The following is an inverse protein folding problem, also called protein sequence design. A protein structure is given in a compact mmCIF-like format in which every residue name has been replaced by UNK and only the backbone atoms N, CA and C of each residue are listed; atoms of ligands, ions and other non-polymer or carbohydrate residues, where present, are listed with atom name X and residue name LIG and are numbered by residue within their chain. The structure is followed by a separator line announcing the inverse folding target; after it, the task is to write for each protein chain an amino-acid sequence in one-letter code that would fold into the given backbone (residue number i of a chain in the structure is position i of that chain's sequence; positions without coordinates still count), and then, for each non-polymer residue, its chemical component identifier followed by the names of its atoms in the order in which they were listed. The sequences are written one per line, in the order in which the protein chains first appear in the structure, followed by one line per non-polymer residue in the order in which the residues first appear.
data_IF_831349319614
#
_entry.id   IF_831349319614
#
_cell.length_a   1.000
_cell.length_b   1.000
_cell.length_c   1.000
_cell.angle_alpha   90.00
_cell.angle_beta   90.00
_cell.angle_gamma   90.00
#
_symmetry.space_group_name_H-M   'P 1'
#
loop_
_entity.id
_entity.type
_entity.pdbx_description
1 polymer ?
#
# COMPACT_ATOMS: atom_id res chain seq x y z
N UNK A 1 26.10 8.77 9.26
CA UNK A 1 25.42 7.47 8.77
C UNK A 1 25.97 6.25 8.34
N UNK A 2 25.30 5.05 8.66
CA UNK A 2 25.50 3.85 7.92
C UNK A 2 26.72 2.95 9.12
N UNK A 3 27.94 3.94 9.87
CA UNK A 3 28.37 2.92 10.65
C UNK A 3 28.18 3.12 12.31
N UNK A 4 28.26 1.57 12.96
CA UNK A 4 27.63 1.41 14.28
C UNK A 4 28.32 2.44 15.14
N UNK A 5 27.34 3.14 15.69
CA UNK A 5 27.75 4.00 16.99
C UNK A 5 27.42 3.36 18.51
N UNK A 6 28.92 3.86 19.11
CA UNK A 6 28.85 3.34 20.43
C UNK A 6 28.52 4.45 22.13
N UNK A 7 28.17 4.18 23.17
CA UNK A 7 28.71 4.97 24.31
C UNK A 7 29.84 5.28 24.96
N UNK A 8 30.31 6.47 24.41
CA UNK A 8 31.55 7.28 25.15
C UNK A 8 32.06 6.55 26.55
N UNK A 9 30.87 6.30 27.70
CA UNK A 9 31.46 5.74 28.75
C UNK A 9 31.14 4.27 29.15
N UNK A 10 29.90 3.79 28.56
CA UNK A 10 30.59 2.20 28.71
C UNK A 10 30.83 1.61 27.91
N UNK A 11 31.01 2.47 26.51
CA UNK A 11 31.67 1.55 25.00
C UNK A 11 30.27 0.79 24.66
N UNK A 12 29.48 0.58 25.11
CA UNK A 12 28.19 -0.22 24.39
C UNK A 12 27.68 0.18 23.56
N UNK A 13 27.07 -0.85 22.64
CA UNK A 13 26.58 -0.77 20.80
C UNK A 13 25.18 0.07 21.51
N UNK A 14 24.81 1.43 20.70
CA UNK A 14 23.89 2.25 20.99
C UNK A 14 23.15 2.32 19.36
N UNK A 15 24.06 2.27 18.32
CA UNK A 15 23.67 2.08 16.71
C UNK A 15 24.19 0.91 16.16
N UNK A 16 23.55 -0.22 15.39
CA UNK A 16 24.69 -0.97 14.88
C UNK A 16 24.57 -0.51 13.40
N UNK A 17 24.28 0.30 12.58
CA UNK A 17 24.37 1.26 11.74
C UNK A 17 23.26 0.55 10.51
N UNK A 18 22.80 1.26 9.32
CA UNK A 18 21.82 0.85 8.53
C UNK A 18 22.33 -0.35 7.71
N UNK A 19 21.84 -1.38 7.39
CA UNK A 19 22.33 -2.10 6.65
C UNK A 19 21.94 -1.90 4.72
N UNK A 20 22.80 -2.11 4.09
CA UNK A 20 22.31 -1.44 2.65
C UNK A 20 22.07 -2.78 1.98
N UNK A 21 22.30 -4.25 2.72
CA UNK A 21 21.23 -5.08 1.68
C UNK A 21 19.49 -5.61 2.63
N UNK A 22 19.32 -4.52 3.15
CA UNK A 22 18.05 -4.64 3.65
C UNK A 22 16.85 -4.44 2.86
N UNK A 23 16.02 -5.42 3.18
CA UNK A 23 14.89 -5.92 2.24
C UNK A 23 14.00 -4.30 2.68
N UNK A 24 13.10 -3.99 1.26
CA UNK A 24 11.94 -2.96 1.53
C UNK A 24 13.02 -1.71 0.89
N UNK A 25 12.94 -0.53 1.90
CA UNK A 25 13.38 0.61 1.06
C UNK A 25 14.74 0.96 0.92
N UNK A 26 15.75 0.25 1.12
CA UNK A 26 16.81 0.14 0.67
C UNK A 26 16.87 -0.75 -0.78
N UNK A 27 16.27 -1.87 -0.81
CA UNK A 27 16.24 -2.64 -2.25
C UNK A 27 15.55 -1.51 -3.35
N UNK A 28 14.60 -0.79 -2.48
CA UNK A 28 13.92 0.36 -3.55
C UNK A 28 14.79 1.40 -4.26
N UNK A 29 15.95 1.78 -2.94
CA UNK A 29 16.80 2.14 -3.97
C UNK A 29 17.77 1.68 -4.63
N UNK A 30 17.65 0.69 -4.29
CA UNK A 30 19.19 0.06 -5.43
C UNK A 30 18.31 0.05 -7.18
N UNK A 31 16.88 -0.47 -6.91
CA UNK A 31 15.91 -0.77 -7.76
C UNK A 31 15.76 0.89 -8.90
N UNK A 32 15.42 2.19 -7.93
CA UNK A 32 15.79 3.28 -8.64
C UNK A 32 17.69 3.37 -9.74
N UNK A 33 19.12 2.69 -8.52
CA UNK A 33 19.87 3.23 -9.47
C UNK A 33 19.99 2.11 -10.44
N UNK A 34 19.51 0.98 -10.47
CA UNK A 34 19.13 0.22 -11.55
C UNK A 34 18.55 0.47 -13.00
N UNK A 35 17.67 0.86 -12.59
CA UNK A 35 16.49 1.59 -13.57
C UNK A 35 17.11 2.30 -14.40
N UNK A 36 17.76 3.56 -13.42
CA UNK A 36 18.46 4.56 -14.31
C UNK A 36 19.71 4.33 -14.89
N UNK A 37 20.72 3.22 -14.46
CA UNK A 37 21.68 2.65 -15.23
C UNK A 37 21.57 2.03 -16.56
N UNK A 38 19.99 1.39 -16.47
CA UNK A 38 19.51 0.42 -17.46
C UNK A 38 18.75 1.52 -18.67
N UNK A 39 18.59 2.71 -18.23
CA UNK A 39 17.83 3.71 -19.40
C UNK A 39 19.23 4.53 -19.64
N UNK A 40 20.55 4.81 -19.37
CA UNK A 40 21.60 5.23 -19.29
C UNK A 40 21.78 4.45 -20.99
N UNK A 41 22.31 3.07 -20.25
CA UNK A 41 22.59 1.89 -21.62
C UNK A 41 21.38 2.11 -22.63
N UNK A 42 20.34 1.78 -22.52
CA UNK A 42 19.28 2.06 -23.38
C UNK A 42 19.06 3.74 -24.30
N UNK A 43 19.38 4.46 -23.48
CA UNK A 43 19.91 5.58 -24.35
C UNK A 43 21.40 5.94 -25.17
N UNK A 44 21.97 5.21 -25.06
CA UNK A 44 23.43 5.21 -25.20
C UNK A 44 23.48 4.27 -26.94
N UNK A 45 22.16 3.00 -26.33
CA UNK A 45 21.93 2.06 -28.05
C UNK A 45 20.87 2.99 -28.70
N UNK A 46 19.81 3.23 -27.96
CA UNK A 46 18.68 4.08 -28.92
C UNK A 46 18.28 5.00 -28.75
N UNK A 47 18.96 6.29 -28.05
CA UNK A 47 18.80 7.33 -27.97
C UNK A 47 17.75 7.69 -26.88
N UNK A 48 16.95 8.84 -27.29
CA UNK A 48 15.94 9.19 -26.44
C UNK A 48 14.95 7.86 -26.27
N UNK A 49 14.67 7.27 -27.03
CA UNK A 49 13.82 6.31 -26.41
C UNK A 49 13.87 5.48 -25.08
N UNK A 50 15.28 5.58 -24.61
CA UNK A 50 15.56 4.80 -23.58
C UNK A 50 14.81 5.63 -22.24
N UNK A 51 14.57 6.28 -22.15
CA UNK A 51 13.67 7.13 -21.01
C UNK A 51 12.22 6.76 -20.56
N UNK A 52 11.58 5.98 -21.92
CA UNK A 52 10.58 5.07 -21.87
C UNK A 52 10.43 4.37 -20.84
N UNK A 53 11.66 3.38 -20.28
CA UNK A 53 11.58 2.63 -19.68
C UNK A 53 11.04 3.24 -18.12
N UNK A 54 11.41 4.54 -17.85
CA UNK A 54 10.60 4.97 -16.99
C UNK A 54 8.88 5.59 -16.61
N UNK A 55 8.76 5.48 -17.97
CA UNK A 55 6.89 4.85 -18.17
C UNK A 55 6.39 3.81 -17.35
N UNK A 56 6.92 3.17 -17.50
CA UNK A 56 7.04 1.88 -16.25
C UNK A 56 6.48 1.55 -15.72
N UNK A 57 6.60 2.55 -14.18
CA UNK A 57 6.62 2.65 -12.98
C UNK A 57 4.79 3.52 -12.72
N UNK A 58 4.63 4.69 -13.63
CA UNK A 58 3.83 4.85 -13.30
C UNK A 58 2.25 4.08 -14.46
N UNK A 59 2.46 3.37 -15.21
CA UNK A 59 2.01 2.85 -15.66
C UNK A 59 1.28 1.87 -14.94
N UNK A 60 2.31 1.12 -14.12
CA UNK A 60 1.95 -0.05 -13.25
C UNK A 60 1.23 0.36 -12.45
N UNK A 61 1.73 1.57 -11.91
CA UNK A 61 1.08 2.21 -10.50
C UNK A 61 -0.53 2.47 -11.05
N UNK A 62 -0.92 3.06 -12.32
CA UNK A 62 -2.15 3.51 -12.65
C UNK A 62 -2.70 1.89 -12.76
N UNK A 63 -2.40 0.86 -13.38
CA UNK A 63 -3.01 -0.41 -13.64
C UNK A 63 -3.24 -0.84 -11.99
N UNK A 64 -2.38 -1.08 -11.30
CA UNK A 64 -2.63 -1.57 -9.65
C UNK A 64 -3.78 -0.46 -9.04
N UNK A 65 -4.10 0.86 -9.17
CA UNK A 65 -4.90 1.89 -8.78
C UNK A 65 -6.21 1.55 -9.28
N UNK A 66 -6.25 1.29 -10.28
CA UNK A 66 -7.70 1.14 -11.21
C UNK A 66 -8.05 -0.14 -10.66
N UNK A 67 -7.88 -1.08 -10.28
CA UNK A 67 -7.96 -2.62 -9.15
C UNK A 67 -8.74 -1.83 -7.91
N UNK A 68 -8.15 -1.10 -7.06
CA UNK A 68 -8.14 -0.57 -5.90
C UNK A 68 -9.54 0.62 -6.03
N UNK A 69 -9.58 1.15 -7.48
CA UNK A 69 -10.75 2.46 -7.09
C UNK A 69 -12.02 1.05 -7.46
N UNK A 70 -11.93 0.28 -8.43
CA UNK A 70 -12.83 -0.75 -8.16
C UNK A 70 -13.53 -1.37 -7.64
N UNK A 71 -12.27 -2.13 -6.62
CA UNK A 71 -13.01 -2.32 -5.22
C UNK A 71 -13.54 -1.78 -4.23
N UNK A 72 -13.11 -0.18 -4.17
CA UNK A 72 -13.43 0.83 -3.28
C UNK A 72 -15.50 0.98 -4.11
N UNK A 73 -15.41 1.37 -5.19
CA UNK A 73 -16.68 1.28 -5.68
C UNK A 73 -17.46 0.07 -5.62
N UNK A 74 -17.10 -1.26 -5.64
CA UNK A 74 -17.65 -2.22 -5.23
C UNK A 74 -18.37 -2.44 -3.95
N UNK A 75 -17.43 -2.29 -3.04
CA UNK A 75 -17.95 -2.62 -1.38
C UNK A 75 -18.60 -0.57 -1.24
N UNK A 76 -18.44 0.34 -1.46
CA UNK A 76 -19.58 1.30 -1.63
C UNK A 76 -21.06 0.83 -2.48
N UNK A 77 -21.20 -0.06 -3.07
CA UNK A 77 -22.20 -0.04 -3.70
C UNK A 77 -22.99 -1.61 -2.77
N UNK A 78 -22.14 -2.06 -2.68
CA UNK A 78 -22.86 -3.48 -1.72
C UNK A 78 -22.89 -2.07 -0.10
N UNK A 79 -22.51 -1.45 0.75
CA UNK A 79 -22.73 -0.58 1.25
C UNK A 79 -24.49 0.25 1.48
N UNK A 80 -24.71 0.63 0.36
CA UNK A 80 -25.53 1.04 -0.36
C UNK A 80 -26.76 0.33 -0.56
N UNK A 81 -26.66 -1.06 -1.16
CA UNK A 81 -27.64 -2.15 -1.23
C UNK A 81 -28.07 -2.34 0.21
N UNK A 82 -26.80 -2.62 1.17
CA UNK A 82 -27.33 -2.75 2.62
C UNK A 82 -27.94 -1.96 3.55
N UNK A 83 -27.85 -0.87 3.18
CA UNK A 83 -28.30 0.15 3.43
C UNK A 83 -30.36 0.39 3.12
N UNK A 84 -30.06 -0.01 1.86
CA UNK A 84 -31.57 -0.26 1.10
C UNK A 84 -32.81 -1.37 1.35
N UNK A 85 -31.70 -2.16 1.99
CA UNK A 85 -32.53 -3.15 2.15
C UNK A 85 -32.65 -3.28 4.24
N UNK A 86 -32.17 -2.42 4.71
CA UNK A 86 -32.38 -2.04 6.03
C UNK A 86 -33.60 -0.94 5.96
N UNK A 87 -33.93 -0.33 4.87
CA UNK A 87 -35.09 0.75 4.98
C UNK A 87 -36.22 -0.21 4.13
N UNK A 88 -35.81 -1.24 3.36
CA UNK A 88 -37.22 -1.73 2.69
C UNK A 88 -37.24 -2.84 3.56
N UNK A 89 -37.23 -3.26 5.23
CA UNK A 89 -37.39 -4.38 6.02
C UNK A 89 -38.28 -3.37 7.32
N UNK A 90 -38.68 -2.31 7.50
CA UNK A 90 -39.57 -1.57 8.00
C UNK A 90 -40.81 -2.01 8.07
N UNK A 91 -41.64 -3.31 7.89
CA UNK A 91 -42.74 -3.32 8.12
C UNK A 91 -42.57 -3.44 9.23
N UNK A 92 -44.02 -2.84 10.17
CA UNK A 92 -44.49 -2.86 11.25
C UNK A 92 -45.54 -4.24 12.10
N UNK A 93 -44.72 -4.76 12.95
CA UNK A 93 -45.10 -5.97 13.90
C UNK A 93 -45.13 -5.87 14.74
N UNK A 94 -45.93 -5.20 15.82
CA UNK A 94 -47.20 -5.54 16.53
C UNK A 94 -46.34 -6.54 17.74
N UNK A 95 -46.83 -6.13 19.15
CA UNK A 95 -45.49 -6.59 20.37
C UNK A 95 -46.07 -7.65 20.70
N UNK A 96 -45.52 -8.34 21.77
CA UNK A 96 -45.81 -8.72 23.22
C UNK A 96 -45.18 -8.69 24.50
N UNK A 97 -45.43 -7.98 25.55
CA UNK A 97 -44.57 -7.21 26.05
C UNK A 97 -45.20 -8.51 27.77
N UNK A 98 -45.56 -9.50 27.54
CA UNK A 98 -45.70 -10.47 28.41
C UNK A 98 -44.62 -11.36 28.92
N UNK A 99 -43.93 -12.07 28.30
CA UNK A 99 -42.83 -12.85 28.72
C UNK A 99 -42.19 -12.99 29.97
N UNK A 100 -41.76 -11.43 29.67
CA UNK A 100 -40.51 -11.14 31.01
C UNK A 100 -40.78 -11.13 32.62
N UNK A 101 -41.63 -11.85 32.72
CA UNK A 101 -42.17 -11.70 34.40
C UNK A 101 -42.03 -13.61 35.08
N UNK A 102 -41.67 -14.42 34.93
CA UNK A 102 -41.17 -15.55 35.45
C UNK A 102 -39.80 -16.05 35.07
N UNK A 103 -39.00 -15.86 35.62
CA UNK A 103 -37.79 -16.68 36.03
C UNK A 103 -36.63 -16.08 36.98
#
# INVERSE_FOLDING_TARGET
MGRPKYDPQTKTLKKSGEDLSAPGLTEYMFDVIWVTWASVVLVILFGNWGWLLWGVVPAYGAYKGFGLLGAARGMAGMAGMQQQQEEGNAAPVTGNRKQRRAA
#
